data_IF_541077688602
#
_entry.id   IF_541077688602
#
_cell.length_a   1.000
_cell.length_b   1.000
_cell.length_c   1.000
_cell.angle_alpha   90.00
_cell.angle_beta   90.00
_cell.angle_gamma   90.00
#
_symmetry.space_group_name_H-M   'P 1'
#
loop_
_entity.id
_entity.type
_entity.pdbx_description
1 polymer ?
#
# COMPACT_ATOMS: atom_id res chain seq x y z
N UNK A 1 16.02 1.05 15.93
CA UNK A 1 14.60 1.43 15.19
C UNK A 1 15.10 2.89 14.51
N UNK A 2 14.72 2.58 12.77
CA UNK A 2 16.03 3.21 11.75
C UNK A 2 14.92 4.84 11.45
N UNK A 3 14.09 4.91 12.54
CA UNK A 3 13.06 6.15 12.56
C UNK A 3 12.09 6.24 12.09
N UNK A 4 11.08 4.95 12.03
CA UNK A 4 9.89 4.16 12.28
C UNK A 4 9.02 4.60 13.20
N UNK A 5 8.04 5.28 13.56
CA UNK A 5 7.08 5.53 14.53
C UNK A 5 5.89 4.46 14.84
N UNK A 6 5.74 3.78 14.08
CA UNK A 6 5.20 2.70 14.44
C UNK A 6 5.26 0.92 13.58
N UNK A 7 5.43 0.19 13.91
CA UNK A 7 5.72 -1.02 13.27
C UNK A 7 4.41 -2.52 13.38
N UNK A 8 3.93 -2.56 11.83
CA UNK A 8 2.57 -3.68 12.24
C UNK A 8 3.12 -4.79 12.03
N UNK A 9 2.70 -5.62 12.16
CA UNK A 9 3.22 -7.15 11.29
C UNK A 9 2.04 -7.74 10.51
N UNK A 10 2.33 -8.01 9.20
CA UNK A 10 1.49 -8.14 8.76
C UNK A 10 1.35 -9.56 8.38
N UNK A 11 1.58 -10.18 9.30
CA UNK A 11 1.01 -11.93 9.03
C UNK A 11 -0.60 -12.05 9.49
N UNK A 12 -1.00 -11.41 9.67
CA UNK A 12 -2.70 -11.17 9.41
C UNK A 12 -3.27 -9.86 9.17
N UNK A 13 -2.97 -10.25 7.72
CA UNK A 13 -3.36 -9.21 6.64
C UNK A 13 -4.85 -8.06 7.31
N UNK A 14 -5.84 -8.94 7.59
CA UNK A 14 -7.00 -8.61 7.92
C UNK A 14 -6.50 -7.62 9.34
N UNK A 15 -5.97 -8.00 10.72
CA UNK A 15 -5.63 -7.41 11.49
C UNK A 15 -4.88 -6.07 11.25
N UNK A 16 -3.81 -6.32 10.34
CA UNK A 16 -2.29 -5.32 10.17
C UNK A 16 -3.81 -4.34 9.73
N UNK A 17 -4.75 -4.51 8.42
CA UNK A 17 -5.39 -2.71 7.95
C UNK A 17 -6.06 -2.58 9.02
N UNK A 18 -6.94 -3.24 10.12
CA UNK A 18 -7.83 -2.71 11.13
C UNK A 18 -6.66 -1.60 12.05
N UNK A 19 -5.20 -1.83 12.23
CA UNK A 19 -4.35 -1.32 13.28
C UNK A 19 -3.94 -0.40 12.31
N UNK A 20 -3.64 -0.50 10.46
CA UNK A 20 -3.41 0.64 9.90
C UNK A 20 -4.59 2.34 10.08
N UNK A 21 -5.87 1.61 10.13
CA UNK A 21 -7.20 2.32 9.96
C UNK A 21 -7.81 3.16 11.42
N UNK A 22 -6.60 2.27 12.77
CA UNK A 22 -7.35 3.03 14.12
C UNK A 22 -6.05 4.10 14.27
N UNK A 23 -4.64 4.40 13.55
CA UNK A 23 -3.65 5.04 13.40
C UNK A 23 -4.77 5.85 12.87
N UNK A 24 -5.06 5.77 11.55
CA UNK A 24 -5.58 6.64 10.58
C UNK A 24 -6.78 6.06 9.92
N UNK A 25 -7.84 6.88 10.07
CA UNK A 25 -9.37 6.13 9.61
C UNK A 25 -9.42 6.82 8.20
N UNK A 26 -8.71 7.32 7.17
CA UNK A 26 -8.89 8.11 6.25
C UNK A 26 -7.92 6.99 5.37
N UNK A 27 -7.47 6.09 5.99
CA UNK A 27 -6.08 5.04 5.24
C UNK A 27 -4.66 6.26 5.58
N UNK A 28 -3.72 5.54 4.54
CA UNK A 28 -2.69 6.60 4.52
C UNK A 28 -2.52 7.33 3.02
N UNK A 29 -1.57 8.62 3.25
CA UNK A 29 -1.81 9.79 1.87
C UNK A 29 -0.51 9.00 0.97
N UNK A 30 0.07 7.79 1.15
CA UNK A 30 1.22 7.17 0.46
C UNK A 30 1.46 6.08 0.97
N UNK A 31 1.33 5.24 0.01
CA UNK A 31 1.61 3.64 0.42
C UNK A 31 2.53 3.27 -0.38
N UNK A 32 4.26 2.94 0.20
CA UNK A 32 5.30 2.49 -0.24
C UNK A 32 5.47 1.04 -0.60
N UNK A 33 5.26 0.33 -1.65
CA UNK A 33 5.49 -0.92 -2.14
C UNK A 33 6.72 -1.19 -2.42
N UNK A 34 7.60 -1.62 -1.75
CA UNK A 34 9.02 -1.88 -1.63
C UNK A 34 9.13 -3.59 -1.29
N UNK A 35 8.37 -4.51 -2.22
CA UNK A 35 9.21 -6.46 -2.13
C UNK A 35 8.69 -6.20 -3.24
N UNK A 36 7.58 -6.43 -4.44
CA UNK A 36 7.20 -6.82 -5.81
C UNK A 36 6.72 -7.70 -5.94
N UNK A 37 5.25 -7.91 -4.92
CA UNK A 37 4.41 -9.54 -5.21
C UNK A 37 3.10 -8.92 -5.01
N UNK A 38 1.89 -9.56 -6.04
CA UNK A 38 1.25 -9.31 -6.14
C UNK A 38 -0.10 -9.10 -4.39
N UNK A 39 0.43 -9.73 -3.35
CA UNK A 39 0.04 -9.99 -2.20
C UNK A 39 0.46 -8.36 -1.17
N UNK A 40 1.32 -7.94 -1.73
CA UNK A 40 1.66 -6.65 -1.21
C UNK A 40 1.46 -5.17 -1.39
N UNK A 41 0.96 -5.55 -3.31
CA UNK A 41 0.65 -4.78 -3.76
C UNK A 41 -1.03 -4.69 -3.68
N UNK A 42 -1.57 -5.71 -3.38
CA UNK A 42 -2.79 -5.61 -2.70
C UNK A 42 -3.02 -5.16 -1.67
N UNK A 43 -1.98 -5.36 -0.33
CA UNK A 43 -2.17 -4.41 1.08
C UNK A 43 -2.02 -2.98 0.62
N UNK A 44 -1.32 -2.06 -0.10
CA UNK A 44 -1.14 -1.54 -0.46
C UNK A 44 -2.25 -0.53 -1.12
N UNK A 45 -3.58 -1.25 -2.08
CA UNK A 45 -4.29 -0.67 -2.36
C UNK A 45 -5.53 -0.97 -1.23
N UNK A 46 -5.66 -1.95 -0.17
CA UNK A 46 -6.40 -1.80 1.21
C UNK A 46 -6.17 -0.66 2.15
N UNK A 47 -5.28 -0.40 1.84
CA UNK A 47 -4.51 0.68 3.03
C UNK A 47 -4.34 2.12 2.39
N UNK A 48 -4.61 2.77 1.14
CA UNK A 48 -4.44 3.88 0.79
C UNK A 48 -5.81 4.69 0.69
N UNK A 49 -5.89 5.79 1.17
CA UNK A 49 -6.64 6.80 1.49
C UNK A 49 -7.01 7.84 0.17
N UNK A 50 -8.21 8.42 0.35
CA UNK A 50 -8.53 9.43 -0.69
C UNK A 50 -7.65 10.10 -1.14
N UNK A 51 -7.36 10.48 -2.35
CA UNK A 51 -6.44 11.46 -3.13
C UNK A 51 -4.72 10.73 -2.76
N UNK A 52 -4.90 9.73 -2.01
CA UNK A 52 -3.48 9.04 -2.10
C UNK A 52 -2.76 8.27 -2.96
N UNK A 53 -1.59 8.42 -2.97
CA UNK A 53 -0.65 7.47 -4.28
C UNK A 53 -0.21 6.09 -3.63
N UNK A 54 0.03 4.81 -3.99
CA UNK A 54 0.77 3.66 -4.26
C UNK A 54 1.89 3.95 -4.92
N UNK A 55 3.04 4.13 -4.34
CA UNK A 55 4.47 4.40 -5.34
C UNK A 55 5.20 2.67 -4.85
N UNK A 56 4.83 2.05 -6.12
CA UNK A 56 5.60 0.56 -6.37
C UNK A 56 7.53 0.93 -6.62
N UNK A 57 7.69 0.69 -5.92
CA UNK A 57 9.64 0.74 -6.02
C UNK A 57 10.00 -0.67 -6.43
N UNK A 58 9.04 -2.07 -6.12
CA UNK A 58 9.57 -3.30 -5.68
C UNK A 58 9.22 -4.15 -7.45
N UNK A 59 10.35 -4.39 -7.59
CA UNK A 59 10.53 -5.50 -9.10
C UNK A 59 9.04 -6.67 -8.65
N UNK A 60 7.95 -6.53 -9.90
CA UNK A 60 7.18 -7.52 -10.03
C UNK A 60 7.50 -8.63 -11.23
N UNK A 61 7.57 -9.62 -10.84
CA UNK A 61 7.91 -11.04 -11.44
C UNK A 61 6.48 -11.53 -12.60
N UNK A 62 4.97 -11.09 -11.41
CA UNK A 62 3.92 -11.60 -12.19
C UNK A 62 3.06 -10.11 -11.98
N UNK A 63 1.86 -9.88 -13.02
CA UNK A 63 1.06 -9.28 -12.72
C UNK A 63 0.20 -8.89 -11.56
N UNK A 64 -0.84 -7.50 -11.47
CA UNK A 64 -1.10 -7.51 -10.14
C UNK A 64 -2.73 -7.15 -10.29
N UNK A 65 -3.08 -7.98 -9.40
CA UNK A 65 -4.64 -7.19 -9.63
C UNK A 65 -5.15 -6.05 -8.88
N UNK A 66 -5.56 -5.18 -10.01
CA UNK A 66 -6.25 -3.80 -9.34
C UNK A 66 -7.55 -3.15 -9.28
N UNK A 67 -8.01 -3.23 -8.01
CA UNK A 67 -9.37 -3.27 -7.51
C UNK A 67 -9.97 -1.81 -8.44
N UNK A 68 -10.31 -1.67 -9.53
CA UNK A 68 -10.71 -0.41 -9.95
C UNK A 68 -11.94 -0.14 -9.56
N UNK A 69 -12.51 -1.44 -9.40
CA UNK A 69 -14.15 -1.17 -9.11
C UNK A 69 -14.60 -0.49 -7.90
N UNK A 70 -13.28 -0.69 -6.89
CA UNK A 70 -13.40 0.22 -5.38
C UNK A 70 -13.01 1.59 -5.93
N UNK A 71 -11.70 1.24 -5.91
CA UNK A 71 -10.80 2.47 -6.47
C UNK A 71 -11.00 3.79 -7.19
N UNK A 72 -11.80 3.67 -7.90
CA UNK A 72 -12.22 4.98 -8.66
C UNK A 72 -12.71 5.99 -8.10
N UNK A 73 -13.20 5.95 -7.44
CA UNK A 73 -14.01 6.57 -6.62
C UNK A 73 -12.98 7.62 -5.21
N UNK A 74 -11.87 6.87 -5.38
CA UNK A 74 -10.88 7.36 -4.29
C UNK A 74 -10.15 8.42 -4.64
N UNK A 75 -10.06 8.41 -6.15
CA UNK A 75 -8.99 9.79 -6.43
C UNK A 75 -7.55 9.58 -6.20
N UNK A 76 -7.41 8.06 -6.67
CA UNK A 76 -5.37 7.64 -6.39
C UNK A 76 -5.05 7.44 -7.12
N UNK A 77 -3.51 7.73 -7.18
CA UNK A 77 -2.38 7.91 -8.06
C UNK A 77 -1.61 6.28 -8.04
N UNK A 78 -1.12 5.92 -8.74
CA UNK A 78 -0.10 4.74 -8.72
C UNK A 78 0.97 5.15 -9.70
N UNK A 79 2.08 5.22 -9.07
CA UNK A 79 3.30 5.41 -9.37
C UNK A 79 3.97 3.93 -9.65
N UNK A 80 5.38 3.93 -10.65
CA UNK A 80 5.74 2.77 -10.73
C UNK A 80 7.65 3.34 -10.73
N UNK A 81 8.14 2.62 -10.10
CA UNK A 81 9.77 3.46 -10.19
C UNK A 81 10.73 2.15 -10.02
N UNK A 82 12.07 2.12 -10.66
CA UNK A 82 13.43 1.22 -9.98
C UNK A 82 14.25 1.87 -9.24
N UNK A 83 14.43 1.47 -7.74
CA UNK A 83 15.40 1.99 -6.95
C UNK A 83 16.74 1.20 -7.53
N UNK A 84 17.20 2.65 -8.80
CA UNK A 84 18.75 2.25 -8.85
C UNK A 84 19.58 2.90 -8.03
N UNK A 85 20.72 2.28 -7.38
CA UNK A 85 21.68 3.05 -6.43
C UNK A 85 22.56 3.59 -7.40
#
# INVERSE_FOLDING_TARGET
SLGATHTINSSNVEQAIQEVYKLNHRGVDVAIEAVGIPQTFDLCQKLIGVDGTIANVGVHGLPVQFDIDKLWIKNINVSTGLVSG
#
